data_IF_234956977524
#
_entry.id   IF_234956977524
#
_cell.length_a   1.000
_cell.length_b   1.000
_cell.length_c   1.000
_cell.angle_alpha   90.00
_cell.angle_beta   90.00
_cell.angle_gamma   90.00
#
_symmetry.space_group_name_H-M   'P 1'
#
loop_
_entity.id
_entity.type
_entity.pdbx_description
1 polymer ?
#
# COMPACT_ATOMS: atom_id res chain seq x y z
N UNK A 1 -1.33 -10.84 2.14
CA UNK A 1 0.13 -10.85 1.69
C UNK A 1 0.29 -9.96 0.61
N UNK A 2 0.98 -9.45 0.45
CA UNK A 2 2.25 -8.11 -0.57
C UNK A 2 2.85 -9.11 -1.42
N UNK A 3 2.55 -8.56 -3.17
CA UNK A 3 3.27 -9.35 -4.24
C UNK A 3 3.44 -7.92 -5.43
N UNK A 4 4.46 -7.75 -6.00
CA UNK A 4 4.09 -7.61 -7.05
C UNK A 4 4.29 -8.23 -8.44
N UNK A 5 3.40 -8.28 -9.48
CA UNK A 5 3.32 -8.37 -10.16
C UNK A 5 2.89 -8.09 -11.64
N UNK A 6 4.07 -8.30 -12.56
CA UNK A 6 4.11 -7.23 -13.98
C UNK A 6 4.43 -6.26 -12.87
N UNK A 7 3.60 -4.96 -13.78
CA UNK A 7 3.82 -3.90 -12.95
C UNK A 7 2.85 -3.40 -11.64
N UNK A 8 2.12 -4.27 -11.70
CA UNK A 8 1.03 -4.17 -10.72
C UNK A 8 1.44 -4.65 -9.26
N UNK A 9 0.73 -4.00 -8.00
CA UNK A 9 1.09 -4.04 -6.67
C UNK A 9 -0.46 -4.79 -6.17
N UNK A 10 -0.49 -6.30 -5.97
CA UNK A 10 -1.34 -6.57 -5.63
C UNK A 10 -1.23 -7.40 -3.96
N UNK A 11 -2.76 -7.25 -3.62
CA UNK A 11 -2.79 -7.71 -2.04
C UNK A 11 -3.42 -8.53 -1.60
N UNK A 12 -3.30 -9.54 -1.36
CA UNK A 12 -3.77 -11.06 -1.23
C UNK A 12 -4.89 -10.50 -0.32
N UNK A 13 -5.92 -11.32 -0.16
CA UNK A 13 -6.79 -11.33 0.85
C UNK A 13 -7.49 -12.88 0.90
N UNK A 14 -7.87 -12.87 1.61
CA UNK A 14 -8.92 -14.36 2.02
C UNK A 14 -10.46 -14.20 0.97
N UNK A 15 -11.17 -12.92 0.91
CA UNK A 15 -12.14 -13.13 0.08
C UNK A 15 -12.13 -12.83 -1.21
N UNK A 16 -11.35 -11.60 -1.07
CA UNK A 16 -10.87 -10.69 -2.67
C UNK A 16 -9.83 -9.94 -2.57
N UNK A 17 -8.95 -10.64 -3.74
CA UNK A 17 -7.58 -9.92 -3.83
C UNK A 17 -8.04 -8.43 -4.34
N UNK A 18 -6.95 -7.54 -3.95
CA UNK A 18 -6.65 -5.83 -4.81
C UNK A 18 -5.50 -5.50 -5.26
N UNK A 19 -5.72 -5.10 -6.42
CA UNK A 19 -4.64 -4.93 -7.62
C UNK A 19 -4.40 -3.32 -7.49
N UNK A 20 -3.44 -3.02 -7.40
CA UNK A 20 -3.19 -1.35 -7.80
C UNK A 20 -2.55 -1.43 -9.08
N UNK A 21 -3.01 -0.97 -9.91
CA UNK A 21 -2.88 -0.63 -11.55
C UNK A 21 -0.90 0.16 -11.40
N UNK A 22 -0.27 -0.26 -12.06
CA UNK A 22 1.11 0.48 -11.76
C UNK A 22 0.87 1.36 -12.64
N UNK A 23 0.33 1.57 -14.09
CA UNK A 23 0.27 2.63 -14.53
C UNK A 23 -0.39 4.16 -14.04
N UNK A 24 -1.17 3.64 -12.59
CA UNK A 24 -1.86 4.98 -11.80
C UNK A 24 -0.66 5.02 -10.99
N UNK A 25 0.28 4.43 -10.56
CA UNK A 25 1.00 4.39 -9.13
C UNK A 25 2.13 5.77 -9.51
N UNK A 26 2.37 6.79 -9.01
CA UNK A 26 2.72 8.07 -9.06
C UNK A 26 4.04 8.05 -8.01
N UNK A 27 4.04 7.83 -7.01
CA UNK A 27 4.93 7.46 -6.03
C UNK A 27 4.66 6.12 -4.58
N UNK A 28 5.77 5.98 -4.63
CA UNK A 28 5.71 4.69 -3.68
C UNK A 28 6.90 5.01 -2.42
N UNK A 29 6.70 5.11 -1.43
CA UNK A 29 7.20 5.92 -0.04
C UNK A 29 7.36 4.83 0.98
N UNK A 30 8.47 4.73 1.83
CA UNK A 30 9.18 4.13 2.72
C UNK A 30 8.30 5.41 4.06
N UNK A 31 6.97 4.94 5.00
CA UNK A 31 6.93 5.97 5.76
C UNK A 31 6.86 4.51 7.47
N UNK A 32 7.62 5.00 8.17
CA UNK A 32 7.83 4.63 9.61
C UNK A 32 6.71 4.73 10.60
N UNK A 33 5.90 5.88 10.35
CA UNK A 33 4.71 5.85 11.33
C UNK A 33 4.10 6.77 10.44
N UNK A 34 2.65 6.37 9.77
CA UNK A 34 2.06 7.39 9.59
C UNK A 34 0.77 7.96 10.36
N UNK A 35 0.55 9.27 10.43
CA UNK A 35 -0.20 10.01 10.82
C UNK A 35 -2.32 9.60 10.69
N UNK A 36 -2.12 8.39 11.02
CA UNK A 36 -3.87 7.87 10.80
C UNK A 36 -4.72 8.36 11.89
N UNK A 37 -5.36 9.20 10.85
CA UNK A 37 -6.26 9.91 11.77
C UNK A 37 -7.70 9.10 12.33
N UNK A 38 -9.32 9.30 11.89
CA UNK A 38 -10.27 8.48 12.32
C UNK A 38 -10.29 7.08 10.92
N UNK A 39 -10.84 6.34 11.16
CA UNK A 39 -11.37 5.42 10.76
C UNK A 39 -12.64 5.70 9.68
N UNK A 40 -12.98 5.68 8.95
CA UNK A 40 -14.05 5.83 7.93
C UNK A 40 -14.91 4.55 7.69
N UNK A 41 -14.15 3.86 7.57
CA UNK A 41 -15.09 2.49 7.00
C UNK A 41 -14.08 1.28 7.09
N UNK A 42 -14.24 -0.03 7.79
CA UNK A 42 -13.43 -1.21 7.60
C UNK A 42 -13.61 -1.81 8.79
N UNK A 43 -12.83 -2.64 9.23
CA UNK A 43 -12.59 -3.38 10.53
C UNK A 43 -11.21 -3.85 11.02
N UNK A 44 -10.83 -3.08 12.12
CA UNK A 44 -10.02 -3.32 12.83
C UNK A 44 -9.04 -4.66 13.77
N UNK A 45 -9.84 -5.68 13.19
CA UNK A 45 -9.88 -7.01 14.31
C UNK A 45 -8.93 -7.92 13.81
N UNK A 46 -9.01 -9.09 13.97
CA UNK A 46 -7.43 -10.15 13.79
C UNK A 46 -7.19 -10.17 12.58
N UNK A 47 -7.22 -9.54 11.37
CA UNK A 47 -6.18 -9.36 10.22
C UNK A 47 -5.70 -7.71 9.85
N UNK A 48 -5.55 -7.28 11.11
CA UNK A 48 -4.53 -5.54 11.09
C UNK A 48 -5.66 -4.67 10.63
N UNK A 49 -5.31 -3.80 10.55
CA UNK A 49 -6.42 -2.28 9.95
C UNK A 49 -6.79 -2.25 8.27
N UNK A 50 -7.75 -2.70 8.06
CA UNK A 50 -8.45 -3.12 6.63
C UNK A 50 -9.58 -2.13 6.68
N UNK A 51 -9.53 -1.37 5.83
CA UNK A 51 -10.26 -0.04 5.80
C UNK A 51 -9.86 1.32 4.89
N UNK A 52 -10.91 2.37 5.00
CA UNK A 52 -10.36 3.80 4.59
C UNK A 52 -10.50 4.84 6.03
N UNK A 53 -9.42 5.35 5.67
CA UNK A 53 -9.05 6.01 6.85
C UNK A 53 -8.27 7.37 6.43
N UNK A 54 -8.78 8.62 7.04
CA UNK A 54 -7.90 9.73 7.19
C UNK A 54 -6.16 9.79 7.29
N UNK A 55 -5.99 10.26 6.60
CA UNK A 55 -4.49 11.10 6.49
C UNK A 55 -4.05 12.07 6.52
N UNK A 56 -4.17 12.83 7.30
CA UNK A 56 -3.61 14.38 7.37
C UNK A 56 -4.97 15.03 6.57
N UNK A 57 -5.18 15.41 5.63
CA UNK A 57 -5.82 15.60 4.75
C UNK A 57 -6.71 15.46 3.88
N UNK A 58 -5.98 14.54 3.50
CA UNK A 58 -6.93 12.92 2.63
C UNK A 58 -7.15 11.88 3.34
N UNK A 59 -7.52 10.90 2.44
CA UNK A 59 -8.10 9.84 2.51
C UNK A 59 -7.14 9.06 2.29
N UNK A 60 -6.47 7.37 2.45
CA UNK A 60 -6.49 6.59 2.36
C UNK A 60 -7.09 4.94 2.92
N UNK A 61 -6.50 4.03 1.08
CA UNK A 61 -6.73 2.90 2.15
C UNK A 61 -6.18 1.91 2.61
N UNK A 62 -5.80 1.45 4.33
CA UNK A 62 -5.44 0.96 4.76
C UNK A 62 -5.34 -0.55 4.62
N UNK A 63 -4.28 -0.93 4.39
CA UNK A 63 -4.52 -2.62 4.09
C UNK A 63 -2.98 -3.19 4.63
N UNK A 64 -3.05 -3.23 6.12
CA UNK A 64 -1.91 -3.12 6.98
C UNK A 64 -2.12 -4.11 7.97
N UNK A 65 -1.15 -4.97 8.17
CA UNK A 65 -1.18 -6.06 9.71
C UNK A 65 -0.74 -5.14 10.38
N UNK A 66 0.65 -4.32 10.36
CA UNK A 66 1.10 -3.56 11.35
C UNK A 66 1.31 -1.88 10.82
N UNK A 67 1.39 -1.37 11.94
CA UNK A 67 1.34 0.31 11.83
C UNK A 67 2.92 0.81 11.61
N UNK A 68 3.80 -0.04 11.30
CA UNK A 68 5.46 -0.20 11.61
C UNK A 68 6.09 -0.53 9.94
N UNK A 69 6.48 0.51 9.64
CA UNK A 69 7.57 -0.03 8.43
C UNK A 69 6.78 -0.16 7.35
N UNK A 70 5.52 0.97 6.98
CA UNK A 70 4.78 0.68 6.20
C UNK A 70 5.28 1.22 4.34
N UNK A 71 4.56 1.28 3.29
CA UNK A 71 4.83 1.51 2.25
C UNK A 71 3.64 2.63 2.09
N UNK A 72 3.44 3.31 1.54
CA UNK A 72 2.57 4.37 1.06
C UNK A 72 2.83 4.74 -0.69
N UNK A 73 1.75 3.93 -0.45
CA UNK A 73 1.23 4.28 -2.74
C UNK A 73 0.26 5.27 -2.79
N UNK A 74 1.10 6.30 -3.27
CA UNK A 74 0.43 7.21 -4.20
C UNK A 74 0.02 7.03 -5.47
N UNK A 75 -1.22 6.76 -5.62
CA UNK A 75 -1.66 6.72 -7.29
C UNK A 75 -2.90 7.82 -7.15
N UNK A 76 -3.16 8.33 -8.91
CA UNK A 76 -3.85 9.19 -9.24
C UNK A 76 -5.40 9.65 -8.54
N UNK A 77 -5.67 8.54 -8.21
CA UNK A 77 -7.36 8.34 -7.60
C UNK A 77 -7.31 7.89 -5.97
N UNK A 78 -6.64 7.47 -5.58
CA UNK A 78 -6.18 7.52 -4.10
C UNK A 78 -4.70 6.84 -3.25
N UNK A 79 -4.61 6.97 -2.10
CA UNK A 79 -3.76 6.45 -1.72
C UNK A 79 -4.06 5.36 -0.75
N UNK A 80 -2.85 4.16 -1.14
CA UNK A 80 -2.71 3.11 -0.34
C UNK A 80 -1.42 3.17 0.75
N UNK A 81 -2.04 2.58 1.93
CA UNK A 81 -1.03 1.75 2.79
C UNK A 81 -0.83 0.38 2.87
N UNK A 82 0.31 -0.04 2.70
CA UNK A 82 0.28 -1.55 3.17
C UNK A 82 1.62 -1.63 3.77
N UNK A 83 1.80 -2.74 4.88
CA UNK A 83 2.79 -3.04 5.66
C UNK A 83 2.94 -4.53 5.24
N UNK A 84 4.60 -4.62 4.04
CA UNK A 84 4.82 -5.81 3.62
C UNK A 84 5.78 -6.26 4.70
N UNK A 85 5.88 -7.56 4.61
CA UNK A 85 6.96 -8.24 5.64
C UNK A 85 8.41 -7.39 5.55
N UNK A 86 8.94 -7.19 4.26
CA UNK A 86 10.47 -5.85 3.99
C UNK A 86 9.78 -4.80 3.65
N UNK A 87 9.80 -3.82 3.83
CA UNK A 87 9.28 -2.51 3.17
C UNK A 87 10.52 -2.00 1.77
N UNK A 88 11.77 -2.14 2.52
CA UNK A 88 13.13 -1.97 1.73
C UNK A 88 12.75 -2.68 0.82
N UNK A 89 13.04 -4.15 0.85
CA UNK A 89 12.97 -4.85 -0.24
C UNK A 89 11.99 -5.18 -1.46
N UNK A 90 10.99 -4.50 -0.69
CA UNK A 90 9.86 -4.11 -1.73
C UNK A 90 10.11 -3.12 -2.81
N UNK A 91 10.28 -2.22 -2.18
CA UNK A 91 10.49 -0.80 -2.43
C UNK A 91 11.79 -1.14 -3.51
N UNK A 92 13.25 -1.67 -2.73
CA UNK A 92 14.14 -1.99 -4.20
C UNK A 92 13.35 -3.22 -5.67
N UNK A 93 12.86 -3.67 -5.39
CA UNK A 93 12.11 -4.79 -6.26
C UNK A 93 11.25 -3.84 -7.00
N UNK A 94 10.35 -2.85 -6.32
CA UNK A 94 9.21 -2.13 -7.07
C UNK A 94 9.93 -1.10 -8.19
N UNK A 95 11.17 -0.14 -7.75
CA UNK A 95 12.23 0.69 -8.41
C UNK A 95 12.72 -0.04 -9.26
N UNK A 96 13.56 -1.37 -9.03
CA UNK A 96 14.18 -2.10 -10.47
C UNK A 96 13.22 -2.14 -11.46
N UNK A 97 11.63 -2.96 -11.48
CA UNK A 97 10.67 -2.85 -12.47
C UNK A 97 10.69 -1.95 -13.12
N UNK A 98 10.43 -0.53 -12.45
CA UNK A 98 9.67 0.31 -13.06
C UNK A 98 10.93 1.11 -13.93
N UNK A 99 12.32 0.29 -13.65
CA UNK A 99 13.59 1.00 -14.67
C UNK A 99 14.21 0.08 -15.68
N UNK A 100 13.82 -0.80 -15.50
CA UNK A 100 13.59 -2.06 -16.82
C UNK A 100 12.39 -1.81 -17.34
N UNK A 101 11.67 -1.03 -17.44
CA UNK A 101 10.34 -0.87 -18.31
C UNK A 101 10.32 0.37 -19.50
N UNK A 102 11.79 1.28 -18.47
CA UNK A 102 11.83 2.23 -18.93
C UNK A 102 12.83 2.66 -20.91
N UNK A 103 13.13 1.99 -21.33
CA UNK A 103 14.18 1.47 -22.08
C UNK A 103 13.50 0.58 -23.50
#
# INVERSE_FOLDING_TARGET
GYSITGQDILIKRLLSNIIIDGAEIQAVEAVEKPDIGLRVWGSGGFFGYLGIFRLGNGYASLYCTRLKNILLIKTRKRNYLISPDDPREFLSKWQSIRKNTGN
#
